data_IF_723058800128
#
_entry.id   IF_723058800128
#
_cell.length_a   1.000
_cell.length_b   1.000
_cell.length_c   1.000
_cell.angle_alpha   90.00
_cell.angle_beta   90.00
_cell.angle_gamma   90.00
#
_symmetry.space_group_name_H-M   'P 1'
#
loop_
_entity.id
_entity.type
_entity.pdbx_description
1 polymer ?
#
# COMPACT_ATOMS: atom_id res chain seq x y z
N UNK A 1 -36.72 -62.59 32.09
CA UNK A 1 -35.60 -62.32 32.86
C UNK A 1 -35.28 -61.05 33.11
N UNK A 2 -35.37 -60.45 34.66
CA UNK A 2 -35.54 -59.62 35.18
C UNK A 2 -33.93 -60.19 35.77
N UNK A 3 -33.35 -58.88 36.63
CA UNK A 3 -32.65 -58.15 37.31
C UNK A 3 -31.60 -57.66 37.39
N UNK A 4 -31.39 -56.23 37.19
CA UNK A 4 -31.19 -55.04 38.45
C UNK A 4 -30.00 -55.33 39.07
N UNK A 5 -29.12 -54.02 39.22
CA UNK A 5 -28.29 -53.95 40.06
C UNK A 5 -27.47 -54.16 41.00
N UNK A 6 -26.31 -53.89 41.57
CA UNK A 6 -26.19 -52.71 42.85
C UNK A 6 -24.42 -52.20 42.63
N UNK A 7 -24.70 -50.56 42.84
CA UNK A 7 -23.17 -49.85 43.33
C UNK A 7 -23.28 -50.39 44.73
N UNK A 8 -22.55 -49.23 44.99
CA UNK A 8 -20.93 -49.18 45.29
C UNK A 8 -20.30 -49.29 46.35
N UNK A 9 -18.85 -48.49 46.25
CA UNK A 9 -18.30 -47.32 47.58
C UNK A 9 -16.73 -48.00 47.33
N UNK A 10 -15.71 -47.63 48.65
CA UNK A 10 -15.08 -46.59 48.23
C UNK A 10 -13.66 -46.47 48.79
N UNK A 11 -12.83 -45.34 48.38
CA UNK A 11 -11.93 -44.74 48.84
C UNK A 11 -10.34 -45.82 49.57
N UNK A 12 -9.59 -46.09 49.13
CA UNK A 12 -8.42 -46.66 50.10
C UNK A 12 -7.03 -45.41 49.69
N UNK A 13 -7.17 -44.42 50.65
CA UNK A 13 -6.29 -43.88 51.42
C UNK A 13 -5.11 -44.76 51.46
N UNK A 14 -3.86 -44.56 50.34
CA UNK A 14 -2.79 -45.16 51.21
C UNK A 14 -1.80 -43.30 51.46
N UNK A 15 -1.73 -43.24 52.67
CA UNK A 15 -0.67 -43.20 53.29
C UNK A 15 0.67 -42.06 52.87
N UNK A 16 0.64 -41.31 53.17
CA UNK A 16 1.88 -39.98 53.34
C UNK A 16 3.05 -41.10 53.99
N UNK A 17 4.03 -41.70 53.29
CA UNK A 17 4.87 -41.90 54.47
C UNK A 17 6.08 -41.21 53.94
N UNK A 18 6.82 -40.01 54.73
CA UNK A 18 7.97 -39.38 54.10
C UNK A 18 9.23 -40.62 54.07
N UNK A 19 9.95 -39.85 52.37
CA UNK A 19 11.23 -39.85 52.30
C UNK A 19 11.85 -39.13 51.67
N UNK A 20 11.82 -37.82 51.38
CA UNK A 20 12.73 -37.19 50.53
C UNK A 20 14.16 -37.68 50.76
N UNK A 21 14.77 -38.07 49.20
CA UNK A 21 16.31 -37.83 48.98
C UNK A 21 16.11 -36.77 48.26
N UNK A 22 16.69 -35.75 48.91
CA UNK A 22 17.13 -34.73 48.26
C UNK A 22 18.07 -34.62 46.92
N UNK A 23 17.27 -35.23 45.81
CA UNK A 23 18.02 -34.96 44.27
C UNK A 23 18.07 -33.25 43.87
N UNK A 24 19.34 -32.97 43.87
CA UNK A 24 20.24 -32.10 43.88
C UNK A 24 20.47 -32.30 41.97
N UNK A 25 19.97 -31.12 41.70
CA UNK A 25 19.99 -31.50 39.94
C UNK A 25 21.07 -32.03 39.57
N UNK A 26 20.58 -33.41 38.45
CA UNK A 26 21.75 -33.76 37.50
C UNK A 26 20.55 -33.35 36.25
N UNK A 27 20.86 -31.97 36.18
CA UNK A 27 20.86 -30.82 34.72
C UNK A 27 22.02 -32.41 34.03
N UNK A 28 21.82 -33.58 33.19
CA UNK A 28 22.32 -33.92 32.38
C UNK A 28 22.39 -32.78 31.45
N UNK A 29 23.49 -32.27 31.15
CA UNK A 29 23.87 -31.34 29.65
C UNK A 29 23.87 -32.86 28.41
N UNK A 30 22.53 -32.68 28.19
CA UNK A 30 22.48 -33.42 26.95
C UNK A 30 22.78 -32.64 25.65
N UNK A 31 24.32 -32.56 25.41
CA UNK A 31 24.68 -31.74 24.09
C UNK A 31 23.90 -32.25 23.07
N UNK A 32 23.27 -31.03 22.94
CA UNK A 32 22.11 -30.53 21.66
C UNK A 32 23.02 -31.16 21.18
N UNK A 33 23.00 -32.55 20.13
CA UNK A 33 23.47 -32.57 18.70
C UNK A 33 22.28 -31.57 17.50
N UNK A 34 23.00 -30.63 17.56
CA UNK A 34 22.66 -30.25 16.48
C UNK A 34 22.69 -30.74 15.42
N UNK A 35 21.99 -30.50 14.29
CA UNK A 35 21.93 -31.29 13.21
C UNK A 35 23.08 -30.70 12.32
N UNK A 36 23.58 -30.81 11.49
CA UNK A 36 24.78 -29.86 10.70
C UNK A 36 23.62 -28.86 9.90
N UNK A 37 22.59 -29.00 9.60
CA UNK A 37 21.71 -27.98 9.21
C UNK A 37 21.03 -26.94 9.39
N UNK A 38 21.12 -27.06 11.23
CA UNK A 38 21.29 -25.99 12.00
C UNK A 38 22.15 -25.26 11.95
N UNK A 39 23.22 -25.52 11.82
CA UNK A 39 24.47 -25.31 12.10
C UNK A 39 24.68 -24.12 10.66
N UNK A 40 24.51 -24.25 9.86
CA UNK A 40 24.83 -24.30 8.34
C UNK A 40 23.92 -22.56 8.51
N UNK A 41 22.37 -23.23 8.60
CA UNK A 41 21.73 -22.57 9.18
C UNK A 41 21.68 -21.13 9.89
N UNK A 42 22.53 -21.54 11.45
CA UNK A 42 22.63 -20.55 12.47
C UNK A 42 23.57 -19.47 11.91
N UNK A 43 24.17 -20.23 11.40
CA UNK A 43 25.62 -19.45 10.61
C UNK A 43 25.37 -18.55 9.70
N UNK A 44 24.42 -19.24 8.53
CA UNK A 44 23.90 -18.12 7.76
C UNK A 44 23.38 -16.64 8.32
N UNK A 45 22.25 -16.68 9.25
CA UNK A 45 21.46 -15.76 9.84
C UNK A 45 22.55 -14.75 10.68
N UNK A 46 23.60 -15.76 11.54
CA UNK A 46 24.72 -14.62 12.11
C UNK A 46 25.82 -13.65 11.06
N UNK A 47 25.52 -14.63 9.78
CA UNK A 47 26.44 -14.04 9.44
C UNK A 47 25.75 -12.55 8.43
N UNK A 48 24.63 -12.83 8.01
CA UNK A 48 23.61 -11.56 7.57
C UNK A 48 23.53 -10.52 8.40
N UNK A 49 23.37 -11.08 10.13
CA UNK A 49 23.67 -9.82 10.53
C UNK A 49 24.70 -9.01 11.33
N UNK A 50 26.15 -10.08 11.21
CA UNK A 50 27.29 -9.27 11.00
C UNK A 50 27.39 -8.32 9.86
N UNK A 51 26.70 -8.10 8.65
CA UNK A 51 27.02 -7.74 7.44
C UNK A 51 25.82 -6.23 7.37
N UNK A 52 24.76 -6.39 8.36
CA UNK A 52 23.63 -5.69 8.94
C UNK A 52 24.70 -4.34 9.69
N UNK A 53 25.86 -4.93 10.71
CA UNK A 53 26.05 -4.43 11.54
C UNK A 53 27.27 -3.82 10.94
N UNK A 54 27.84 -3.86 10.35
CA UNK A 54 28.66 -2.87 9.39
C UNK A 54 28.03 -1.85 8.52
N UNK A 55 27.09 -1.72 7.98
CA UNK A 55 26.41 -1.12 7.07
C UNK A 55 25.62 -0.55 7.42
N UNK A 56 25.20 -0.65 8.66
CA UNK A 56 23.74 0.07 9.26
C UNK A 56 23.99 0.16 10.74
N UNK A 57 24.81 -0.55 11.23
CA UNK A 57 25.06 -0.45 13.10
C UNK A 57 23.90 -1.40 13.28
N UNK A 58 23.29 -1.46 14.80
CA UNK A 58 23.13 -2.24 15.38
C UNK A 58 21.18 -2.45 14.94
N UNK A 59 20.84 -1.43 14.37
CA UNK A 59 19.56 -1.47 14.32
C UNK A 59 19.39 -1.97 12.50
N UNK A 60 20.13 -1.91 11.79
CA UNK A 60 20.33 -2.82 10.87
C UNK A 60 20.39 -4.35 10.48
N UNK A 61 21.00 -4.88 11.65
CA UNK A 61 21.25 -5.91 12.22
C UNK A 61 20.08 -6.90 12.62
N UNK A 62 19.27 -6.27 13.64
CA UNK A 62 18.01 -5.91 14.15
C UNK A 62 17.33 -6.52 13.15
N UNK A 63 17.00 -5.69 12.55
CA UNK A 63 15.93 -5.74 11.07
C UNK A 63 16.15 -7.04 9.76
N UNK A 64 17.24 -7.00 9.80
CA UNK A 64 17.76 -8.38 8.85
C UNK A 64 17.42 -9.58 9.67
N UNK A 65 17.63 -9.95 10.89
CA UNK A 65 17.69 -10.89 11.66
C UNK A 65 15.84 -11.39 11.88
N UNK A 66 15.28 -10.11 12.17
CA UNK A 66 13.69 -10.44 11.93
C UNK A 66 12.85 -10.58 11.11
N UNK A 67 13.65 -10.17 10.07
CA UNK A 67 13.38 -10.39 8.21
C UNK A 67 13.44 -12.21 8.35
N UNK A 68 14.84 -12.31 8.43
CA UNK A 68 15.48 -13.86 8.31
C UNK A 68 14.47 -14.83 9.22
N UNK A 69 14.15 -14.43 10.28
CA UNK A 69 13.22 -15.61 11.24
C UNK A 69 11.35 -15.41 10.79
N UNK A 70 11.33 -14.28 10.60
CA UNK A 70 9.64 -13.83 9.82
C UNK A 70 9.46 -14.91 8.34
N UNK A 71 10.26 -14.67 7.49
CA UNK A 71 10.50 -15.61 6.26
C UNK A 71 10.66 -17.46 6.83
N UNK A 72 11.26 -17.44 7.73
CA UNK A 72 11.87 -19.17 8.02
C UNK A 72 10.34 -19.63 9.03
N UNK A 73 9.84 -18.31 9.44
CA UNK A 73 8.42 -18.79 10.42
C UNK A 73 7.03 -19.36 9.16
N UNK A 74 7.33 -18.28 8.30
CA UNK A 74 6.13 -18.08 7.24
C UNK A 74 6.17 -18.94 6.08
N UNK A 75 7.62 -19.40 6.21
CA UNK A 75 8.05 -20.86 5.45
C UNK A 75 7.66 -21.97 5.73
N UNK A 76 8.23 -22.61 6.84
CA UNK A 76 7.53 -23.44 8.08
C UNK A 76 5.95 -23.45 7.99
N UNK A 77 5.24 -22.39 8.27
CA UNK A 77 3.67 -22.28 7.91
C UNK A 77 3.36 -22.75 6.75
N UNK A 78 3.56 -22.34 5.54
CA UNK A 78 2.92 -22.63 4.58
C UNK A 78 3.36 -23.86 4.11
N UNK A 79 4.49 -24.53 3.98
CA UNK A 79 5.13 -25.62 3.57
C UNK A 79 4.49 -26.68 4.48
N UNK A 80 4.09 -26.50 5.58
CA UNK A 80 3.86 -27.65 6.49
C UNK A 80 5.26 -28.51 7.14
N UNK A 81 6.55 -28.16 6.53
CA UNK A 81 7.55 -29.04 6.92
C UNK A 81 8.20 -28.28 7.91
N UNK A 82 8.85 -29.59 9.23
CA UNK A 82 9.87 -28.80 9.97
C UNK A 82 10.78 -28.02 9.63
N UNK A 83 11.12 -26.52 9.79
CA UNK A 83 12.08 -25.71 9.81
C UNK A 83 13.17 -25.73 10.68
N UNK A 84 14.17 -25.48 10.28
CA UNK A 84 15.54 -26.26 11.24
C UNK A 84 15.18 -25.93 12.65
N UNK A 85 14.58 -24.97 12.92
CA UNK A 85 14.70 -24.12 14.05
C UNK A 85 13.29 -25.57 15.25
N UNK A 86 13.47 -26.51 14.52
CA UNK A 86 12.34 -27.48 15.95
C UNK A 86 11.26 -27.12 16.78
N UNK A 87 10.80 -26.11 15.74
CA UNK A 87 9.59 -25.56 16.28
C UNK A 87 8.23 -26.56 16.78
N UNK A 88 8.00 -26.82 17.69
CA UNK A 88 6.95 -27.66 18.04
C UNK A 88 5.76 -27.49 17.53
N UNK A 89 5.55 -28.48 16.65
CA UNK A 89 3.98 -28.20 15.83
C UNK A 89 2.95 -28.47 16.62
N UNK A 90 2.56 -27.46 17.40
CA UNK A 90 1.49 -26.96 18.66
C UNK A 90 0.90 -25.91 17.80
N UNK A 91 -0.31 -26.04 17.56
CA UNK A 91 -1.12 -24.89 16.36
C UNK A 91 -0.94 -23.59 17.07
N UNK A 92 -1.17 -23.08 18.39
CA UNK A 92 -0.68 -22.23 19.11
C UNK A 92 1.00 -21.32 18.76
N UNK A 93 1.97 -22.51 18.83
CA UNK A 93 3.20 -21.85 18.85
C UNK A 93 3.70 -20.66 17.31
N UNK A 94 3.28 -21.12 16.72
CA UNK A 94 3.50 -20.25 15.41
C UNK A 94 3.04 -18.94 15.08
N UNK A 95 1.80 -18.90 15.95
CA UNK A 95 1.30 -17.62 16.05
C UNK A 95 1.90 -16.68 16.70
N UNK A 96 2.06 -17.01 18.33
CA UNK A 96 3.39 -16.35 18.91
C UNK A 96 4.50 -15.65 18.22
N UNK A 97 5.05 -16.87 17.67
CA UNK A 97 6.38 -16.54 16.63
C UNK A 97 6.34 -14.99 15.72
N UNK A 98 5.12 -15.25 15.00
CA UNK A 98 4.92 -13.99 14.06
C UNK A 98 4.61 -12.94 14.85
N UNK A 99 3.52 -13.04 15.96
CA UNK A 99 3.18 -11.68 16.84
C UNK A 99 4.83 -11.23 17.31
N UNK A 100 5.58 -11.70 17.41
CA UNK A 100 6.74 -11.42 18.77
C UNK A 100 7.33 -10.95 17.57
N UNK A 101 7.84 -11.41 16.29
CA UNK A 101 8.76 -11.02 15.07
C UNK A 101 7.96 -9.62 14.74
N UNK A 102 6.68 -9.36 14.45
CA UNK A 102 5.73 -8.05 14.05
C UNK A 102 6.53 -7.36 15.14
N UNK A 103 6.29 -8.11 16.14
CA UNK A 103 6.45 -6.56 17.36
C UNK A 103 7.74 -6.05 17.53
N UNK A 104 8.63 -7.07 17.69
CA UNK A 104 10.04 -6.48 16.93
C UNK A 104 10.08 -5.44 15.99
N UNK A 105 9.43 -5.68 14.62
CA UNK A 105 10.16 -5.61 13.75
C UNK A 105 9.02 -3.37 13.85
N UNK A 106 7.85 -3.90 14.33
CA UNK A 106 7.32 -2.02 15.17
C UNK A 106 8.15 -1.33 15.75
N UNK A 107 8.35 -1.95 16.70
CA UNK A 107 9.38 -1.86 17.69
C UNK A 107 10.53 -0.83 17.05
N UNK A 108 11.49 -1.79 16.52
CA UNK A 108 12.73 -1.83 15.48
C UNK A 108 11.90 0.01 14.52
N UNK A 109 11.11 0.01 14.20
CA UNK A 109 10.72 1.10 13.35
C UNK A 109 10.66 2.69 13.95
N UNK A 110 10.02 2.82 15.33
CA UNK A 110 10.06 3.95 15.79
C UNK A 110 10.98 4.77 16.32
N UNK A 111 12.46 3.54 16.77
CA UNK A 111 13.63 4.83 16.98
C UNK A 111 14.70 5.12 15.75
N UNK A 112 13.78 4.77 14.71
CA UNK A 112 15.08 5.28 13.58
C UNK A 112 14.22 6.40 13.35
N UNK A 113 13.34 7.24 13.45
CA UNK A 113 12.87 8.42 13.47
C UNK A 113 13.20 9.71 14.67
N UNK A 114 13.99 9.15 15.45
CA UNK A 114 14.71 10.08 16.61
C UNK A 114 16.04 10.31 16.31
N UNK A 115 16.55 10.03 15.39
CA UNK A 115 18.42 10.57 15.10
C UNK A 115 18.24 11.34 13.54
N UNK A 116 17.16 11.42 13.09
CA UNK A 116 17.46 12.64 12.04
C UNK A 116 17.87 14.12 12.69
N UNK A 117 19.10 14.24 12.10
CA UNK A 117 19.54 15.86 12.68
C UNK A 117 18.62 16.73 12.11
N UNK A 118 17.82 17.49 13.30
CA UNK A 118 17.30 18.67 12.85
C UNK A 118 17.42 19.43 11.52
N UNK A 119 16.46 20.39 11.13
CA UNK A 119 16.69 21.09 10.23
C UNK A 119 17.49 22.17 11.07
N UNK A 120 18.69 23.22 10.81
CA UNK A 120 19.17 24.63 11.29
C UNK A 120 17.69 25.68 10.55
N UNK A 121 17.18 26.23 11.52
CA UNK A 121 16.57 27.48 11.32
C UNK A 121 17.45 28.26 10.98
N UNK A 122 17.14 28.42 9.53
CA UNK A 122 18.32 29.87 9.34
C UNK A 122 17.58 31.51 9.56
N UNK A 123 18.69 32.07 10.24
CA UNK A 123 18.60 33.35 11.03
C UNK A 123 18.76 34.18 9.26
N UNK A 124 17.41 35.10 9.43
CA UNK A 124 17.93 35.94 7.99
C UNK A 124 19.23 37.09 8.98
N UNK A 125 20.40 37.23 7.98
CA UNK A 125 20.88 38.88 8.11
C UNK A 125 20.91 39.05 6.68
N UNK A 126 20.82 40.70 7.13
CA UNK A 126 20.04 41.63 6.07
C UNK A 126 21.92 41.19 5.22
N UNK A 127 21.26 41.29 3.64
CA UNK A 127 22.41 42.52 2.70
C UNK A 127 23.25 43.83 3.49
N UNK A 128 24.41 43.98 3.23
CA UNK A 128 25.19 45.14 3.33
C UNK A 128 25.89 45.33 2.23
N UNK A 129 25.77 45.81 1.19
CA UNK A 129 26.48 46.07 0.22
C UNK A 129 27.31 46.94 0.24
N UNK A 130 29.11 46.96 0.02
CA UNK A 130 30.21 48.11 -0.22
C UNK A 130 30.78 47.31 -1.16
N UNK A 131 30.72 48.42 -2.37
CA UNK A 131 31.58 48.16 -3.38
C UNK A 131 32.75 49.23 -2.86
N UNK A 132 34.48 48.35 -3.82
CA UNK A 132 35.30 49.12 -4.06
C UNK A 132 35.76 49.87 -4.39
N UNK A 133 36.24 51.29 -4.49
CA UNK A 133 36.70 52.40 -5.30
C UNK A 133 38.11 52.49 -4.58
N UNK A 134 38.96 52.05 -6.23
CA UNK A 134 40.29 52.68 -6.22
C UNK A 134 40.69 53.70 -7.05
N UNK A 135 41.86 54.63 -6.76
CA UNK A 135 42.48 55.54 -6.13
C UNK A 135 42.72 57.10 -6.81
N UNK A 136 42.64 57.78 -5.99
CA UNK A 136 43.19 59.31 -6.67
C UNK A 136 44.25 59.55 -5.65
N UNK A 137 45.70 59.60 -5.64
CA UNK A 137 46.78 60.78 -5.05
C UNK A 137 46.78 62.40 -6.07
N UNK A 138 47.22 63.14 -5.52
CA UNK A 138 48.31 63.44 -5.03
C UNK A 138 49.12 64.30 -3.95
N UNK A 139 50.29 64.90 -3.41
CA UNK A 139 51.09 65.63 -2.68
C UNK A 139 50.63 66.30 -1.33
N UNK A 140 51.77 66.15 -0.64
CA UNK A 140 52.60 67.07 0.27
C UNK A 140 53.86 66.30 0.90
N UNK A 141 55.12 66.98 0.80
CA UNK A 141 56.26 67.24 1.76
C UNK A 141 56.44 68.56 1.97
N UNK A 142 57.42 68.43 3.06
CA UNK A 142 57.96 67.86 3.98
C UNK A 142 58.18 68.55 5.48
N UNK A 143 58.85 67.55 6.67
CA UNK A 143 59.74 67.97 7.73
C UNK A 143 60.22 66.52 8.74
N UNK A 144 61.72 67.21 8.40
CA UNK A 144 62.48 65.71 8.92
C UNK A 144 62.73 65.56 10.42
N UNK A 145 62.57 63.87 10.73
CA UNK A 145 63.92 63.76 11.77
C UNK A 145 63.58 61.98 11.43
N UNK A 146 65.21 62.41 11.99
CA UNK A 146 66.24 61.13 12.25
C UNK A 146 65.99 59.94 11.67
N UNK A 147 67.21 59.40 10.99
CA UNK A 147 67.77 57.70 11.11
C UNK A 147 67.54 57.09 12.57
N UNK A 148 66.48 56.02 12.44
CA UNK A 148 66.54 54.77 12.53
C UNK A 148 66.93 53.73 11.83
N UNK A 149 67.80 52.79 11.67
CA UNK A 149 67.67 51.50 10.83
C UNK A 149 66.86 50.71 10.93
N UNK A 150 65.26 49.97 10.55
CA UNK A 150 64.63 49.10 11.15
C UNK A 150 65.06 47.93 10.63
N UNK A 151 65.65 46.84 11.31
CA UNK A 151 65.66 45.44 10.75
C UNK A 151 64.56 44.78 10.04
N UNK A 152 64.62 43.98 8.50
CA UNK A 152 63.94 43.53 7.62
C UNK A 152 62.80 42.89 8.68
N UNK A 153 61.49 43.12 8.77
CA UNK A 153 60.39 42.79 9.60
C UNK A 153 59.99 41.62 8.10
N UNK A 154 60.00 40.25 8.44
CA UNK A 154 59.29 39.56 7.51
C UNK A 154 57.91 40.04 6.83
N UNK A 155 58.00 40.58 5.66
CA UNK A 155 56.63 40.64 4.80
C UNK A 155 55.21 39.92 5.20
N UNK A 156 54.41 39.66 5.45
CA UNK A 156 53.67 38.29 6.16
C UNK A 156 53.45 37.71 4.42
N UNK A 157 53.21 37.04 4.30
CA UNK A 157 53.03 36.10 3.07
C UNK A 157 51.50 36.00 3.27
N UNK A 158 50.68 36.42 2.51
CA UNK A 158 49.26 36.14 2.39
C UNK A 158 48.91 34.99 2.06
N UNK A 159 48.53 34.70 3.55
CA UNK A 159 48.18 32.95 3.75
C UNK A 159 46.19 32.94 3.24
N UNK A 160 46.24 33.16 1.79
CA UNK A 160 44.38 32.65 1.57
C UNK A 160 44.65 31.46 1.71
N UNK A 161 43.18 31.48 2.30
CA UNK A 161 42.69 30.07 2.80
C UNK A 161 41.24 29.51 2.10
N UNK A 162 41.90 28.47 1.30
CA UNK A 162 41.05 27.24 -0.01
C UNK A 162 40.20 26.79 1.39
N UNK A 163 39.33 26.69 0.51
CA UNK A 163 37.99 25.61 1.69
C UNK A 163 37.59 25.22 0.20
N UNK A 164 37.29 23.97 0.65
CA UNK A 164 36.31 22.72 -0.06
C UNK A 164 35.29 22.53 0.76
N UNK A 165 33.74 22.88 0.25
CA UNK A 165 32.65 22.22 0.57
C UNK A 165 31.99 21.55 -0.37
N UNK A 166 31.27 20.73 0.32
CA UNK A 166 30.11 19.47 -1.00
C UNK A 166 28.82 20.37 -0.53
N UNK A 167 28.56 20.73 -1.81
CA UNK A 167 26.58 21.59 -1.78
C UNK A 167 26.32 20.72 -2.56
N UNK A 168 24.95 20.27 -1.59
CA UNK A 168 23.61 19.23 -2.36
C UNK A 168 22.57 20.32 -2.90
N UNK A 169 22.43 19.88 -4.28
CA UNK A 169 20.79 20.85 -5.12
C UNK A 169 19.95 19.65 -5.32
N UNK A 170 19.01 19.83 -5.15
CA UNK A 170 17.37 18.93 -5.66
C UNK A 170 17.06 19.69 -6.69
N UNK A 171 16.53 18.79 -7.46
CA UNK A 171 15.92 19.53 -9.15
C UNK A 171 14.67 18.08 -9.01
N UNK A 172 13.42 18.85 -9.50
CA UNK A 172 12.23 18.05 -9.32
C UNK A 172 12.19 17.04 -10.36
N UNK A 173 11.85 16.23 -11.12
CA UNK A 173 11.87 15.68 -12.05
C UNK A 173 10.24 15.51 -12.08
N UNK A 174 9.47 15.97 -13.35
CA UNK A 174 8.16 15.71 -13.46
C UNK A 174 7.55 14.40 -13.70
N UNK A 175 6.46 14.42 -12.91
CA UNK A 175 5.95 13.02 -13.27
C UNK A 175 5.21 12.83 -14.78
N UNK A 176 5.15 11.61 -15.44
CA UNK A 176 4.58 11.73 -16.98
C UNK A 176 2.79 11.14 -16.66
N UNK A 177 2.11 11.46 -18.09
CA UNK A 177 0.79 11.12 -17.43
C UNK A 177 0.52 9.55 -18.40
N UNK A 178 -0.50 8.34 -18.52
CA UNK A 178 -0.03 7.41 -18.86
C UNK A 178 -2.01 7.48 -18.97
N UNK A 179 -2.47 5.92 -20.04
CA UNK A 179 -3.75 5.88 -19.93
C UNK A 179 -3.66 4.85 -20.10
N UNK A 180 -4.53 3.80 -19.37
CA UNK A 180 -5.04 2.31 -19.15
C UNK A 180 -6.25 2.18 -19.47
N UNK A 181 -6.32 1.13 -20.51
CA UNK A 181 -8.24 0.50 -20.78
C UNK A 181 -8.07 -0.29 -19.39
N UNK A 182 -9.59 -0.07 -18.67
CA UNK A 182 -9.99 -1.74 -17.63
C UNK A 182 -11.61 -2.17 -18.45
N UNK A 183 -11.13 -2.78 -18.98
CA UNK A 183 -11.94 -4.26 -19.31
C UNK A 183 -13.44 -4.61 -18.39
N UNK A 184 -12.90 -4.09 -17.01
CA UNK A 184 -14.07 -4.31 -16.19
C UNK A 184 -14.82 -2.93 -15.97
N UNK A 185 -14.89 -1.63 -16.12
CA UNK A 185 -15.34 -0.45 -16.18
C UNK A 185 -16.30 -0.24 -17.41
N UNK A 186 -17.13 0.27 -17.31
CA UNK A 186 -18.35 0.75 -18.43
C UNK A 186 -17.69 1.64 -19.20
N UNK A 187 -18.07 1.57 -20.12
CA UNK A 187 -17.44 2.51 -21.45
C UNK A 187 -18.24 4.05 -21.20
N UNK A 188 -17.02 4.91 -21.16
CA UNK A 188 -17.61 6.30 -20.83
C UNK A 188 -17.49 6.45 -19.16
N UNK A 189 -16.63 5.60 -18.63
CA UNK A 189 -16.47 5.99 -17.15
C UNK A 189 -14.77 5.73 -17.49
N UNK A 190 -14.72 6.65 -15.96
CA UNK A 190 -12.59 6.67 -15.86
C UNK A 190 -12.08 6.82 -14.57
N UNK A 191 -11.65 6.18 -14.36
CA UNK A 191 -10.65 6.60 -12.87
C UNK A 191 -9.65 7.40 -12.87
N UNK A 192 -8.84 8.44 -11.96
CA UNK A 192 -7.61 9.09 -12.27
C UNK A 192 -7.18 8.37 -11.20
N UNK A 193 -5.49 8.27 -10.93
CA UNK A 193 -4.60 7.94 -9.96
C UNK A 193 -3.63 8.59 -10.36
N UNK A 194 -3.31 9.79 -9.05
CA UNK A 194 -2.41 10.85 -9.31
C UNK A 194 -0.98 10.02 -8.82
N UNK A 195 -0.28 9.96 -9.73
CA UNK A 195 1.35 10.03 -9.39
C UNK A 195 2.01 10.73 -8.65
N UNK A 196 3.36 11.30 -8.71
CA UNK A 196 4.62 11.68 -7.45
C UNK A 196 5.57 12.42 -8.66
N UNK A 197 6.16 13.33 -7.91
CA UNK A 197 7.13 14.08 -8.55
C UNK A 197 8.52 12.95 -8.26
N UNK A 198 9.36 12.54 -8.89
CA UNK A 198 10.83 12.48 -8.43
C UNK A 198 11.27 13.66 -8.21
N UNK A 199 12.66 13.03 -7.49
CA UNK A 199 13.85 14.11 -7.56
C UNK A 199 15.29 13.72 -7.96
N UNK A 200 16.15 14.57 -8.63
CA UNK A 200 16.93 14.35 -8.83
C UNK A 200 18.09 14.97 -7.94
N UNK A 201 19.23 14.39 -7.37
CA UNK A 201 19.97 15.13 -6.43
C UNK A 201 21.71 15.05 -6.92
N UNK A 202 21.96 16.50 -6.97
CA UNK A 202 23.40 16.97 -8.00
C UNK A 202 23.89 17.32 -6.56
N UNK A 203 25.33 16.49 -6.29
CA UNK A 203 26.52 16.92 -5.27
C UNK A 203 27.17 17.67 -6.13
N UNK A 204 27.70 18.87 -5.96
CA UNK A 204 28.99 19.66 -5.86
C UNK A 204 30.16 20.28 -4.94
N UNK A 205 31.07 20.14 -5.37
CA UNK A 205 32.42 20.06 -4.66
C UNK A 205 32.74 21.38 -5.19
N UNK A 206 32.15 22.48 -4.37
CA UNK A 206 32.20 24.18 -4.31
C UNK A 206 33.70 24.49 -3.65
N UNK A 207 34.65 24.91 -4.54
CA UNK A 207 36.33 25.40 -3.98
C UNK A 207 35.89 27.27 -3.72
N UNK A 208 36.21 27.28 -2.12
CA UNK A 208 35.84 28.69 -1.99
C UNK A 208 37.47 29.21 -1.68
N UNK A 209 37.82 30.59 -2.01
CA UNK A 209 38.80 31.33 -1.63
C UNK A 209 38.16 32.23 -0.69
N UNK A 210 38.61 32.81 0.48
CA UNK A 210 38.63 33.85 1.63
C UNK A 210 37.03 33.89 1.58
N UNK A 211 36.10 32.97 1.10
CA UNK A 211 34.83 32.97 1.30
C UNK A 211 34.00 32.53 0.08
N UNK A 212 34.65 33.37 -1.04
CA UNK A 212 33.86 33.63 -1.91
C UNK A 212 34.05 32.33 -3.13
N UNK A 213 32.92 31.70 -3.38
CA UNK A 213 32.96 30.72 -4.39
C UNK A 213 33.81 30.85 -5.44
N UNK A 214 35.10 30.51 -5.82
CA UNK A 214 36.08 30.26 -6.97
C UNK A 214 35.80 29.64 -8.28
N UNK A 215 35.36 28.32 -8.05
CA UNK A 215 34.91 26.97 -8.76
C UNK A 215 34.14 26.25 -7.74
N UNK A 216 33.62 25.31 -8.93
CA UNK A 216 32.12 24.71 -8.39
C UNK A 216 32.47 23.02 -9.63
N UNK A 217 32.30 22.05 -9.06
CA UNK A 217 32.38 20.89 -10.39
C UNK A 217 31.32 19.71 -9.81
N UNK A 218 30.79 19.15 -10.52
CA UNK A 218 29.57 18.32 -10.23
C UNK A 218 30.50 16.80 -10.24
N UNK A 219 30.45 16.61 -8.92
CA UNK A 219 30.86 15.42 -8.33
C UNK A 219 30.03 13.97 -8.38
N UNK A 220 29.04 14.25 -8.46
CA UNK A 220 27.85 13.03 -8.42
C UNK A 220 26.12 13.76 -9.41
N UNK A 221 25.46 12.87 -9.87
CA UNK A 221 24.09 13.18 -10.22
C UNK A 221 23.48 11.95 -9.66
N UNK A 222 22.13 11.84 -9.39
CA UNK A 222 21.83 10.64 -8.97
C UNK A 222 19.90 11.08 -8.97
N UNK A 223 19.65 10.27 -9.01
CA UNK A 223 17.68 10.29 -8.77
C UNK A 223 17.65 9.62 -7.40
N UNK A 224 17.62 10.32 -6.89
CA UNK A 224 17.19 9.57 -5.06
C UNK A 224 15.81 9.39 -4.87
N UNK A 225 14.81 10.12 -5.53
CA UNK A 225 13.35 9.84 -5.51
C UNK A 225 13.34 9.50 -6.62
N UNK A 226 12.20 8.18 -7.22
CA UNK A 226 11.94 7.85 -7.92
C UNK A 226 10.62 8.55 -8.40
N UNK A 227 10.49 9.06 -9.86
CA UNK A 227 8.95 9.49 -10.03
C UNK A 227 7.88 7.99 -10.43
N UNK A 228 6.14 8.71 -9.89
CA UNK A 228 5.30 7.67 -10.05
C UNK A 228 4.66 8.78 -11.40
N UNK A 229 3.94 7.73 -11.96
CA UNK A 229 3.12 8.59 -13.40
C UNK A 229 1.78 8.88 -13.24
N UNK A 230 0.84 9.25 -13.49
CA UNK A 230 -0.34 10.20 -13.37
C UNK A 230 -0.92 9.00 -14.39
N UNK A 231 -1.86 7.80 -13.62
CA UNK A 231 -2.64 6.99 -14.27
C UNK A 231 -3.98 7.11 -14.39
N UNK A 232 -4.66 7.33 -15.56
CA UNK A 232 -6.13 7.44 -16.00
C UNK A 232 -6.72 5.84 -16.40
N UNK A 233 -7.11 5.48 -15.78
CA UNK A 233 -7.94 4.02 -16.44
C UNK A 233 -9.57 4.32 -16.97
N UNK A 234 -9.60 3.73 -18.69
CA UNK A 234 -10.44 4.23 -19.22
C UNK A 234 -11.77 3.27 -19.05
N UNK A 235 -12.75 2.66 -18.96
CA UNK A 235 -13.53 1.88 -19.29
C UNK A 235 -13.69 1.51 -20.74
N UNK A 236 -13.76 0.28 -20.79
CA UNK A 236 -13.87 0.07 -21.99
C UNK A 236 -15.11 -1.25 -22.43
N UNK A 237 -15.68 -1.84 -21.25
CA UNK A 237 -16.97 -2.40 -21.10
C UNK A 237 -18.24 -2.26 -21.42
N UNK A 238 -18.36 -2.64 -22.81
CA UNK A 238 -19.91 -2.06 -23.43
C UNK A 238 -21.01 -2.97 -22.60
N UNK A 239 -21.58 -1.88 -21.96
CA UNK A 239 -22.87 -2.70 -21.04
C UNK A 239 -23.54 -3.16 -22.30
N UNK A 240 -24.24 -4.26 -21.54
CA UNK A 240 -25.25 -5.22 -22.54
C UNK A 240 -26.86 -3.64 -22.96
N UNK A 241 -26.79 -4.15 -24.44
CA UNK A 241 -28.21 -2.94 -24.20
C UNK A 241 -29.19 -3.18 -23.94
N UNK A 242 -30.26 -1.64 -23.58
CA UNK A 242 -31.18 -1.97 -22.10
C UNK A 242 -31.96 -3.02 -22.77
N UNK A 243 -32.72 -3.59 -21.89
CA UNK A 243 -34.21 -4.39 -22.35
C UNK A 243 -35.24 -3.81 -23.65
N UNK A 244 -35.39 -4.27 -24.20
CA UNK A 244 -36.33 -3.66 -25.14
C UNK A 244 -37.37 -3.23 -23.99
N UNK A 245 -38.30 -1.87 -24.67
CA UNK A 245 -39.35 -1.44 -24.03
C UNK A 245 -40.37 -2.86 -24.12
N UNK A 246 -40.87 -3.57 -22.58
CA UNK A 246 -41.63 -4.63 -22.81
C UNK A 246 -43.46 -3.61 -23.81
N UNK A 247 -44.04 -5.00 -24.21
CA UNK A 247 -45.41 -4.05 -24.70
C UNK A 247 -45.96 -3.49 -23.73
N UNK A 248 -46.36 -2.19 -23.63
CA UNK A 248 -47.00 -1.44 -23.45
C UNK A 248 -48.53 -2.15 -22.30
N UNK A 249 -48.57 -2.58 -21.95
CA UNK A 249 -49.98 -3.35 -21.25
C UNK A 249 -50.14 -2.55 -20.09
N UNK A 250 -50.08 -1.18 -20.37
CA UNK A 250 -50.70 -0.34 -19.85
C UNK A 250 -52.33 0.57 -20.26
N UNK A 251 -52.73 -0.26 -21.13
CA UNK A 251 -54.32 0.04 -21.92
C UNK A 251 -55.60 -0.64 -20.64
N UNK A 252 -55.25 -1.54 -20.33
CA UNK A 252 -56.10 -2.26 -19.35
C UNK A 252 -56.69 -2.81 -20.22
N UNK A 253 -56.35 -3.31 -21.63
CA UNK A 253 -57.05 -4.21 -22.69
C UNK A 253 -56.37 -5.44 -22.62
N UNK A 254 -56.82 -6.71 -22.96
CA UNK A 254 -56.35 -7.65 -23.12
C UNK A 254 -55.64 -8.03 -24.20
N UNK A 255 -54.22 -8.29 -24.15
CA UNK A 255 -52.97 -8.43 -25.18
C UNK A 255 -53.41 -9.43 -26.19
N UNK A 256 -54.64 -10.50 -26.20
CA UNK A 256 -54.54 -11.17 -26.99
C UNK A 256 -55.22 -10.62 -28.17
N UNK A 257 -56.07 -9.29 -28.21
CA UNK A 257 -56.98 -8.60 -28.73
C UNK A 257 -56.60 -7.18 -29.22
N UNK A 258 -56.71 -6.96 -30.25
CA UNK A 258 -55.92 -5.63 -30.94
C UNK A 258 -57.51 -5.03 -31.49
N UNK A 259 -57.19 -3.69 -32.29
CA UNK A 259 -58.47 -2.70 -32.47
C UNK A 259 -59.20 -1.98 -31.20
N UNK A 260 -60.26 -2.79 -30.69
CA UNK A 260 -61.02 -2.26 -29.34
C UNK A 260 -60.51 -2.96 -28.45
N UNK A 261 -60.15 -2.07 -27.56
CA UNK A 261 -60.27 -2.29 -26.32
C UNK A 261 -61.09 -3.53 -25.20
N UNK A 262 -60.51 -4.63 -25.32
CA UNK A 262 -61.21 -6.07 -24.53
C UNK A 262 -60.85 -5.80 -23.18
N UNK A 263 -61.75 -5.20 -22.05
CA UNK A 263 -61.14 -5.09 -20.82
C UNK A 263 -60.72 -6.67 -19.98
N UNK A 264 -59.93 -6.04 -19.32
CA UNK A 264 -59.23 -7.38 -18.64
C UNK A 264 -60.69 -8.20 -17.38
N UNK A 265 -61.16 -9.29 -18.19
CA UNK A 265 -61.91 -9.77 -16.87
C UNK A 265 -61.99 -11.40 -17.11
N UNK A 266 -63.04 -11.83 -16.00
CA UNK A 266 -63.06 -13.33 -16.08
C UNK A 266 -63.81 -13.93 -17.15
N UNK A 267 -65.05 -13.45 -17.53
CA UNK A 267 -65.50 -13.18 -19.04
C UNK A 267 -66.24 -11.78 -19.89
N UNK A 268 -65.53 -11.99 -20.51
CA UNK A 268 -66.42 -10.71 -22.27
C UNK A 268 -66.83 -11.04 -22.86
N UNK A 269 -67.94 -10.58 -22.96
CA UNK A 269 -68.99 -10.71 -24.52
C UNK A 269 -68.77 -9.31 -25.34
N UNK A 270 -69.47 -10.21 -26.84
CA UNK A 270 -69.88 -9.26 -27.39
C UNK A 270 -71.37 -8.06 -27.25
N UNK A 271 -71.20 -6.84 -27.34
CA UNK A 271 -72.00 -5.93 -26.76
C UNK A 271 -73.51 -6.05 -27.54
N UNK A 272 -73.06 -6.90 -29.11
CA UNK A 272 -74.43 -7.03 -29.51
C UNK A 272 -75.20 -8.86 -29.53
N UNK A 273 -74.61 -9.77 -28.66
CA UNK A 273 -74.95 -10.81 -28.48
C UNK A 273 -75.71 -11.17 -27.06
N UNK A 274 -76.48 -12.07 -26.59
CA UNK A 274 -77.02 -12.44 -25.83
C UNK A 274 -76.15 -12.88 -24.46
N UNK A 275 -75.00 -12.82 -24.13
CA UNK A 275 -73.48 -12.69 -23.30
C UNK A 275 -73.94 -12.74 -22.24
N UNK A 276 -74.04 -13.36 -20.74
CA UNK A 276 -74.35 -12.87 -19.46
C UNK A 276 -72.68 -12.56 -18.18
N UNK A 277 -71.70 -12.26 -19.39
CA UNK A 277 -70.84 -12.43 -18.69
C UNK A 277 -70.22 -10.60 -18.48
N UNK A 278 -69.71 -10.59 -16.78
CA UNK A 278 -69.26 -9.07 -16.08
C UNK A 278 -68.93 -8.04 -17.45
N UNK A 279 -68.37 -8.15 -18.55
CA UNK A 279 -68.02 -7.56 -19.52
C UNK A 279 -68.51 -7.40 -20.53
N UNK A 280 -68.28 -6.08 -21.63
CA UNK A 280 -69.14 -6.17 -23.01
C UNK A 280 -67.98 -5.44 -23.61
N UNK A 281 -67.49 -5.59 -25.32
CA UNK A 281 -66.94 -5.04 -26.03
C UNK A 281 -67.60 -4.82 -27.23
N UNK A 282 -67.74 -3.51 -27.64
CA UNK A 282 -68.38 -3.18 -28.78
C UNK A 282 -67.23 -3.50 -29.90
N UNK A 283 -67.49 -4.00 -31.14
CA UNK A 283 -66.85 -4.94 -32.01
C UNK A 283 -66.49 -3.80 -33.20
N UNK A 284 -65.91 -4.43 -34.32
CA UNK A 284 -65.17 -5.27 -34.74
C UNK A 284 -63.56 -5.54 -33.70
N UNK A 285 -63.38 -6.98 -33.04
CA UNK A 285 -62.41 -6.83 -32.38
C UNK A 285 -61.26 -7.68 -33.69
N UNK A 286 -59.51 -7.54 -33.13
CA UNK A 286 -59.03 -8.63 -34.03
C UNK A 286 -58.39 -9.73 -32.90
N UNK A 287 -58.54 -10.90 -33.16
CA UNK A 287 -57.64 -11.68 -32.45
C UNK A 287 -56.39 -11.94 -32.95
N UNK A 288 -55.36 -11.35 -31.75
CA UNK A 288 -53.78 -11.42 -32.16
C UNK A 288 -52.74 -12.25 -31.67
N UNK A 289 -53.88 -13.54 -31.33
CA UNK A 289 -53.21 -14.66 -30.05
C UNK A 289 -54.22 -15.79 -29.71
N UNK A 290 -54.52 -16.31 -28.68
CA UNK A 290 -55.34 -17.29 -28.12
C UNK A 290 -56.53 -16.31 -28.01
N UNK A 291 -57.55 -16.73 -28.38
CA UNK A 291 -59.31 -16.54 -28.29
C UNK A 291 -59.53 -16.84 -26.50
N UNK A 292 -59.10 -16.48 -25.31
CA UNK A 292 -59.53 -16.57 -23.90
C UNK A 292 -60.80 -16.53 -23.68
N UNK A 293 -61.29 -15.42 -24.75
CA UNK A 293 -63.10 -15.02 -24.32
C UNK A 293 -64.08 -15.71 -24.74
N UNK A 294 -63.10 -16.53 -25.96
CA UNK A 294 -63.85 -17.13 -27.09
C UNK A 294 -64.90 -16.15 -27.80
N UNK A 295 -64.39 -15.07 -28.50
CA UNK A 295 -65.32 -13.76 -28.98
C UNK A 295 -65.44 -13.78 -30.45
N UNK A 296 -64.25 -14.93 -31.18
CA UNK A 296 -64.25 -15.61 -32.64
C UNK A 296 -64.83 -16.31 -32.83
N UNK A 297 -66.21 -16.71 -32.65
CA UNK A 297 -66.91 -17.82 -32.71
C UNK A 297 -66.66 -18.67 -34.21
N UNK A 298 -66.51 -18.51 -35.17
CA UNK A 298 -65.89 -18.58 -36.75
C UNK A 298 -64.54 -19.20 -36.86
N UNK A 299 -63.72 -17.87 -36.12
CA UNK A 299 -62.32 -18.59 -35.99
C UNK A 299 -61.78 -17.68 -37.40
N UNK A 300 -62.17 -16.74 -37.81
CA UNK A 300 -61.87 -16.00 -39.26
C UNK A 300 -60.85 -14.88 -38.39
N UNK A 301 -60.61 -14.63 -37.83
CA UNK A 301 -59.79 -13.73 -36.67
C UNK A 301 -60.41 -12.29 -36.42
N UNK A 302 -61.63 -12.24 -36.39
CA UNK A 302 -62.49 -10.81 -36.51
C UNK A 302 -63.93 -11.47 -35.22
N UNK A 303 -63.15 -11.21 -33.79
CA UNK A 303 -64.17 -10.57 -32.85
C UNK A 303 -65.65 -9.74 -32.87
N UNK A 304 -66.82 -10.34 -32.55
CA UNK A 304 -67.06 -9.22 -32.91
C UNK A 304 -68.12 -8.30 -33.45
N UNK A 305 -67.96 -9.22 -35.18
CA UNK A 305 -68.14 -8.35 -35.97
C UNK A 305 -69.94 -7.96 -36.84
N UNK A 306 -70.65 -9.36 -35.96
CA UNK A 306 -72.00 -9.28 -36.07
C UNK A 306 -73.21 -8.23 -35.27
#
# INVERSE_FOLDING_TARGET
>A
MTRQTPPPLPSARRTQDRRTPLRLGSHRLTRLRLTPLQWIGGGATAFVALIGLLTGGIWSAVIMTGLILLVTALYGVALRRPTWLGLPRRRGASGIAVAAALAALVLGSAAYGATAPAPVAQTEVAASTRTPEVPAAPAAQPTAARTATPTPTPTPTPTVVVTTETVTETVVIPRAARTEDDPNADQGTSTFAAGVDGVLTRTFEVVKHDGAEVSRSQTSEAVTTATIDDVTRVGTRVPPPAPAPEPDTASGCDPHYSGACVPIASDVDCASGSGDGPAYVRGPVTVVGADPYRLDNDGDGIACDS
#
